data_IF_566321970103
#
_entry.id   IF_566321970103
#
_cell.length_a   1.000
_cell.length_b   1.000
_cell.length_c   1.000
_cell.angle_alpha   90.00
_cell.angle_beta   90.00
_cell.angle_gamma   90.00
#
_symmetry.space_group_name_H-M   'P 1'
#
loop_
_entity.id
_entity.type
_entity.pdbx_description
1 polymer ?
#
# COMPACT_ATOMS: atom_id res chain seq x y z
N UNK A 1 -12.48 -15.09 -17.82
CA UNK A 1 -12.35 -14.46 -16.35
C UNK A 1 -12.65 -15.36 -15.50
N UNK A 2 -11.63 -15.25 -14.49
CA UNK A 2 -11.90 -16.33 -13.08
C UNK A 2 -12.56 -15.53 -11.89
N UNK A 3 -13.21 -16.20 -11.40
CA UNK A 3 -14.27 -14.93 -10.12
C UNK A 3 -13.65 -16.28 -9.08
N UNK A 4 -14.07 -15.58 -7.81
CA UNK A 4 -14.02 -16.86 -6.88
C UNK A 4 -15.18 -16.85 -5.61
N UNK A 5 -15.71 -17.97 -5.17
CA UNK A 5 -16.40 -18.07 -3.99
C UNK A 5 -15.89 -18.41 -2.60
N UNK A 6 -16.19 -17.61 -1.68
CA UNK A 6 -16.11 -17.44 -0.68
C UNK A 6 -16.53 -17.59 0.54
N UNK A 7 -16.25 -18.63 1.45
CA UNK A 7 -17.43 -19.55 2.25
C UNK A 7 -16.57 -19.49 3.80
N UNK A 8 -18.01 -19.41 4.10
CA UNK A 8 -17.70 -19.19 5.93
C UNK A 8 -17.33 -20.77 6.28
N UNK A 9 -16.48 -22.06 5.55
CA UNK A 9 -16.22 -23.06 6.28
C UNK A 9 -15.02 -23.50 5.72
N UNK A 10 -14.76 -25.11 6.17
CA UNK A 10 -13.17 -24.99 6.58
C UNK A 10 -12.99 -26.01 4.86
N UNK A 11 -11.86 -25.61 4.64
CA UNK A 11 -11.57 -26.11 3.78
C UNK A 11 -12.20 -28.20 3.41
N UNK A 12 -11.93 -29.20 4.53
CA UNK A 12 -12.52 -29.72 4.54
C UNK A 12 -13.60 -30.49 4.63
N UNK A 13 -14.54 -29.51 5.08
CA UNK A 13 -16.18 -29.25 5.07
C UNK A 13 -16.12 -29.30 3.59
N UNK A 14 -15.45 -27.93 3.22
CA UNK A 14 -16.07 -27.76 1.56
C UNK A 14 -15.54 -28.68 1.06
N UNK A 15 -15.09 -29.79 0.69
CA UNK A 15 -14.43 -30.63 0.16
C UNK A 15 -15.23 -31.85 -0.09
N UNK A 16 -16.23 -31.86 1.10
CA UNK A 16 -16.73 -33.09 0.86
C UNK A 16 -18.01 -32.96 -0.20
N UNK A 17 -18.74 -31.56 -0.11
CA UNK A 17 -19.81 -31.25 -0.52
C UNK A 17 -19.30 -30.52 -1.92
N UNK A 18 -18.34 -30.32 -2.44
CA UNK A 18 -17.66 -29.47 -3.41
C UNK A 18 -18.64 -29.76 -5.42
N UNK A 19 -18.25 -31.56 -5.17
CA UNK A 19 -19.16 -31.80 -6.40
C UNK A 19 -20.61 -31.00 -6.35
N UNK A 20 -21.23 -31.27 -5.11
CA UNK A 20 -22.73 -31.34 -4.99
C UNK A 20 -22.96 -29.64 -5.07
N UNK A 21 -22.17 -28.69 -4.35
CA UNK A 21 -22.37 -27.19 -4.74
C UNK A 21 -22.11 -27.27 -6.32
N UNK A 22 -21.52 -27.78 -6.95
CA UNK A 22 -21.25 -27.48 -8.85
C UNK A 22 -22.58 -27.64 -9.45
N UNK A 23 -22.99 -28.82 -8.94
CA UNK A 23 -23.98 -29.25 -9.89
C UNK A 23 -25.77 -28.50 -9.01
N UNK A 24 -25.62 -27.62 -7.70
CA UNK A 24 -26.83 -26.90 -7.62
C UNK A 24 -26.19 -24.99 -7.85
N UNK A 25 -25.17 -24.89 -8.45
CA UNK A 25 -24.80 -23.36 -8.56
C UNK A 25 -25.30 -23.43 -10.67
N UNK A 26 -25.17 -25.13 -10.89
CA UNK A 26 -25.24 -25.12 -12.60
C UNK A 26 -27.06 -25.25 -12.67
N UNK A 27 -27.40 -25.62 -11.93
CA UNK A 27 -29.12 -26.10 -11.71
C UNK A 27 -29.71 -24.80 -11.65
N UNK A 28 -29.43 -23.98 -10.63
CA UNK A 28 -29.80 -22.50 -10.08
C UNK A 28 -29.66 -21.57 -11.24
N UNK A 29 -28.43 -21.80 -12.36
CA UNK A 29 -27.95 -20.49 -13.25
C UNK A 29 -29.35 -21.50 -14.52
N UNK A 30 -29.49 -22.32 -14.81
CA UNK A 30 -30.30 -23.09 -15.66
C UNK A 30 -31.93 -22.69 -15.51
N UNK A 31 -31.92 -22.32 -14.41
CA UNK A 31 -33.93 -21.89 -13.98
C UNK A 31 -33.65 -20.59 -13.83
N UNK A 32 -32.77 -19.93 -13.47
CA UNK A 32 -32.90 -18.72 -12.94
C UNK A 32 -32.49 -17.67 -14.38
N UNK A 33 -31.76 -18.37 -15.34
CA UNK A 33 -31.49 -17.89 -16.96
C UNK A 33 -31.62 -18.62 -17.99
N UNK A 34 -32.76 -18.62 -18.23
CA UNK A 34 -33.16 -20.25 -19.32
C UNK A 34 -32.86 -19.65 -20.80
N UNK A 35 -32.19 -18.61 -21.32
CA UNK A 35 -32.00 -18.08 -22.24
C UNK A 35 -30.52 -18.41 -22.89
N UNK A 36 -29.82 -18.79 -21.87
CA UNK A 36 -28.42 -19.03 -22.26
C UNK A 36 -28.19 -20.65 -21.94
N UNK A 37 -27.51 -20.86 -22.69
CA UNK A 37 -26.60 -22.40 -22.80
C UNK A 37 -25.35 -21.94 -21.30
N UNK A 38 -26.14 -21.40 -20.19
CA UNK A 38 -25.11 -21.58 -19.40
C UNK A 38 -24.30 -22.80 -18.63
N UNK A 39 -22.61 -22.88 -18.64
CA UNK A 39 -22.09 -23.68 -18.00
C UNK A 39 -20.88 -23.79 -17.12
N UNK A 40 -20.93 -23.96 -15.63
CA UNK A 40 -20.32 -23.15 -14.74
C UNK A 40 -18.93 -24.16 -14.49
N UNK A 41 -17.72 -23.82 -14.36
CA UNK A 41 -16.67 -24.97 -14.46
C UNK A 41 -16.11 -24.43 -13.02
N UNK A 42 -16.35 -25.37 -11.81
CA UNK A 42 -15.31 -24.83 -10.94
C UNK A 42 -14.14 -25.60 -10.52
N UNK A 43 -12.89 -25.20 -9.94
CA UNK A 43 -11.62 -25.31 -9.83
C UNK A 43 -11.49 -26.16 -8.72
N UNK A 44 -10.11 -26.29 -8.48
CA UNK A 44 -10.20 -27.32 -7.05
C UNK A 44 -10.40 -26.76 -5.86
N UNK A 45 -11.31 -26.49 -4.53
CA UNK A 45 -11.21 -26.18 -3.65
C UNK A 45 -9.61 -25.26 -2.90
N UNK A 46 -9.24 -24.14 -2.17
CA UNK A 46 -8.21 -23.80 -1.81
C UNK A 46 -8.35 -23.05 -0.21
N UNK A 47 -8.03 -22.97 0.70
CA UNK A 47 -7.99 -22.81 1.69
C UNK A 47 -7.23 -21.07 1.34
N UNK A 48 -8.56 -20.43 2.20
CA UNK A 48 -8.26 -18.69 2.26
C UNK A 48 -7.14 -18.19 2.54
N UNK A 49 -6.59 -17.33 1.89
CA UNK A 49 -5.07 -16.73 2.38
C UNK A 49 -5.44 -15.44 3.58
N UNK A 50 -7.04 -14.72 3.54
CA UNK A 50 -6.59 -14.05 5.07
C UNK A 50 -7.72 -14.64 6.03
N UNK A 51 -8.01 -15.80 6.00
CA UNK A 51 -8.62 -16.98 6.75
C UNK A 51 -8.37 -17.85 6.75
N UNK A 52 -7.93 -18.97 7.70
CA UNK A 52 -7.08 -20.40 7.67
C UNK A 52 -9.01 -21.17 8.07
N UNK A 53 -9.68 -20.42 8.97
CA UNK A 53 -10.97 -21.08 8.67
C UNK A 53 -12.25 -21.18 8.07
N UNK A 54 -11.81 -20.12 6.85
CA UNK A 54 -12.20 -19.87 5.32
C UNK A 54 -11.68 -20.73 4.15
N UNK A 55 -13.04 -21.32 3.40
CA UNK A 55 -12.23 -22.00 2.28
C UNK A 55 -12.83 -21.00 0.56
N UNK A 56 -11.96 -21.82 -0.19
CA UNK A 56 -12.40 -20.75 -1.30
C UNK A 56 -12.53 -21.35 -2.65
N UNK A 57 -13.33 -21.15 -3.74
CA UNK A 57 -13.30 -22.44 -5.40
C UNK A 57 -13.34 -21.12 -6.28
N UNK A 58 -12.50 -21.18 -6.92
CA UNK A 58 -12.33 -20.23 -8.11
C UNK A 58 -13.24 -20.99 -9.28
N UNK A 59 -13.85 -19.91 -10.34
CA UNK A 59 -14.79 -20.41 -11.02
C UNK A 59 -14.70 -19.80 -12.11
N UNK A 60 -15.22 -20.13 -13.57
CA UNK A 60 -15.67 -19.02 -14.61
C UNK A 60 -17.16 -19.83 -15.12
N UNK A 61 -17.51 -19.20 -15.71
CA UNK A 61 -19.18 -19.42 -16.92
C UNK A 61 -18.78 -19.08 -17.87
N UNK A 62 -19.50 -20.00 -18.86
CA UNK A 62 -19.43 -19.52 -20.44
C UNK A 62 -20.87 -19.66 -20.47
N UNK A 63 -21.29 -18.76 -21.55
CA UNK A 63 -22.67 -18.99 -22.19
C UNK A 63 -22.07 -18.90 -23.27
N UNK A 64 -22.80 -20.16 -24.02
CA UNK A 64 -22.81 -20.87 -25.60
C UNK A 64 -21.78 -20.96 -25.54
N UNK A 65 -20.87 -21.56 -25.08
CA UNK A 65 -19.66 -22.02 -25.35
C UNK A 65 -18.30 -20.75 -24.54
N UNK A 66 -18.99 -19.27 -25.08
CA UNK A 66 -18.13 -18.18 -24.95
C UNK A 66 -17.93 -18.01 -23.27
N UNK A 67 -16.40 -17.88 -22.79
CA UNK A 67 -16.04 -17.52 -21.27
C UNK A 67 -17.01 -15.90 -20.86
N UNK A 68 -17.98 -15.80 -19.93
CA UNK A 68 -18.10 -14.30 -19.88
C UNK A 68 -17.34 -13.60 -19.01
N UNK A 69 -17.58 -12.21 -19.22
CA UNK A 69 -16.87 -11.13 -18.55
C UNK A 69 -17.59 -11.20 -16.89
N UNK A 70 -16.28 -10.67 -16.21
CA UNK A 70 -16.52 -10.15 -14.73
C UNK A 70 -18.38 -9.68 -14.57
N UNK A 71 -18.43 -8.75 -14.99
CA UNK A 71 -20.18 -7.87 -15.02
C UNK A 71 -21.30 -8.95 -15.42
N UNK A 72 -20.79 -10.02 -16.42
CA UNK A 72 -22.08 -10.79 -16.59
C UNK A 72 -22.21 -11.87 -15.40
N UNK A 73 -21.36 -12.31 -15.19
CA UNK A 73 -21.06 -13.25 -14.47
C UNK A 73 -21.64 -13.18 -12.79
N UNK A 74 -20.85 -11.79 -12.23
CA UNK A 74 -21.31 -11.38 -11.48
C UNK A 74 -22.98 -11.19 -11.65
N UNK A 75 -23.74 -10.46 -12.07
CA UNK A 75 -24.79 -10.37 -12.65
C UNK A 75 -25.83 -11.68 -12.37
N UNK A 76 -25.25 -13.06 -12.92
CA UNK A 76 -25.74 -14.17 -13.42
C UNK A 76 -25.71 -15.18 -11.92
N UNK A 77 -24.63 -15.41 -11.15
CA UNK A 77 -24.21 -15.88 -10.06
C UNK A 77 -23.93 -15.19 -8.80
N UNK A 78 -24.67 -13.68 -8.38
CA UNK A 78 -24.66 -13.20 -7.59
C UNK A 78 -26.02 -13.61 -6.94
N UNK A 79 -25.70 -13.36 -5.63
CA UNK A 79 -27.35 -13.49 -4.66
C UNK A 79 -28.14 -12.83 -5.50
N UNK A 80 -29.58 -13.50 -5.84
CA UNK A 80 -30.47 -12.94 -6.34
C UNK A 80 -31.04 -12.42 -5.48
N UNK A 81 -31.84 -11.09 -5.69
CA UNK A 81 -32.82 -9.82 -5.04
C UNK A 81 -34.41 -10.82 -4.47
N UNK A 82 -34.16 -11.66 -5.42
CA UNK A 82 -35.60 -12.60 -5.05
C UNK A 82 -35.03 -13.89 -3.83
N UNK A 83 -35.90 -13.51 -2.88
CA UNK A 83 -35.64 -14.20 -2.05
C UNK A 83 -36.33 -15.99 -2.19
N UNK A 84 -36.61 -16.49 -3.18
CA UNK A 84 -37.52 -17.25 -3.26
C UNK A 84 -36.12 -18.20 -4.32
N UNK A 85 -35.24 -17.07 -4.84
CA UNK A 85 -34.59 -18.06 -6.05
C UNK A 85 -33.44 -19.15 -5.26
N UNK A 86 -33.43 -19.65 -6.28
CA UNK A 86 -32.24 -21.34 -6.31
C UNK A 86 -31.00 -20.75 -5.44
N UNK A 87 -30.67 -19.83 -6.14
CA UNK A 87 -29.52 -18.97 -5.74
C UNK A 87 -29.27 -18.72 -4.46
N UNK A 88 -29.96 -18.22 -4.10
CA UNK A 88 -30.16 -17.41 -2.88
C UNK A 88 -30.41 -18.24 -1.24
N UNK A 89 -30.99 -19.83 -1.90
CA UNK A 89 -31.05 -20.55 -0.99
C UNK A 89 -29.35 -21.55 -0.90
N UNK A 90 -28.72 -21.49 -1.87
CA UNK A 90 -27.33 -21.95 -2.10
C UNK A 90 -26.09 -21.36 -1.23
N UNK A 91 -26.71 -20.18 -1.37
CA UNK A 91 -25.67 -18.73 -0.73
C UNK A 91 -25.82 -18.99 0.94
N UNK A 92 -27.16 -19.14 1.37
CA UNK A 92 -27.52 -19.39 2.72
C UNK A 92 -27.24 -20.87 3.51
N UNK A 93 -27.38 -21.75 2.08
CA UNK A 93 -26.92 -23.38 2.62
C UNK A 93 -25.01 -23.63 2.92
N UNK A 94 -24.62 -22.87 2.03
CA UNK A 94 -22.90 -22.68 1.27
C UNK A 94 -22.55 -21.61 2.40
N UNK A 95 -23.28 -20.82 3.03
CA UNK A 95 -22.43 -20.22 3.83
C UNK A 95 -21.24 -18.69 3.01
N UNK A 96 -21.95 -18.82 1.68
CA UNK A 96 -20.95 -18.33 1.06
C UNK A 96 -21.09 -16.22 1.60
N UNK A 97 -19.67 -16.22 1.95
CA UNK A 97 -19.32 -14.77 2.35
C UNK A 97 -19.46 -13.89 1.09
N UNK A 98 -18.70 -14.18 0.30
CA UNK A 98 -18.24 -12.92 -0.85
C UNK A 98 -18.34 -13.49 -2.33
N UNK A 99 -18.70 -13.02 -3.24
CA UNK A 99 -17.48 -13.13 -4.55
C UNK A 99 -16.28 -12.78 -4.58
N UNK A 100 -15.59 -12.55 -4.98
CA UNK A 100 -14.14 -11.98 -5.35
C UNK A 100 -13.53 -12.42 -6.07
N UNK A 101 -12.48 -11.55 -7.44
CA UNK A 101 -12.08 -12.07 -8.28
C UNK A 101 -10.86 -12.98 -7.73
N UNK A 102 -10.75 -14.09 -8.56
CA UNK A 102 -9.95 -15.06 -8.45
C UNK A 102 -8.41 -14.73 -8.50
N UNK A 103 -7.66 -14.75 -7.30
CA UNK A 103 -6.12 -14.33 -7.70
C UNK A 103 -5.24 -14.82 -8.98
N UNK A 104 -5.82 -14.38 -10.83
CA UNK A 104 -4.82 -14.09 -11.32
C UNK A 104 -4.01 -13.14 -11.23
N UNK A 105 -2.21 -13.20 -10.69
CA UNK A 105 -0.99 -12.52 -10.24
C UNK A 105 -1.66 -10.83 -9.92
N UNK A 106 -2.11 -10.34 -9.42
CA UNK A 106 -2.15 -8.67 -9.19
C UNK A 106 -3.19 -8.48 -9.61
N UNK A 107 -4.26 -8.76 -9.88
CA UNK A 107 -5.03 -7.74 -11.13
C UNK A 107 -4.70 -6.18 -9.82
N UNK A 108 -4.52 -5.51 -10.12
CA UNK A 108 -4.04 -4.27 -9.56
C UNK A 108 -5.44 -3.67 -9.03
N UNK A 109 -5.95 -4.11 -7.99
CA UNK A 109 -6.82 -3.55 -7.02
C UNK A 109 -7.05 -1.68 -7.42
N UNK A 110 -7.74 -1.47 -7.88
CA UNK A 110 -8.05 0.28 -8.55
C UNK A 110 -9.03 0.71 -7.00
N UNK A 111 -7.88 0.81 -5.93
CA UNK A 111 -8.43 1.49 -4.81
C UNK A 111 -7.70 2.84 -5.19
N UNK A 112 -8.62 4.12 -5.70
CA UNK A 112 -7.87 5.23 -5.39
C UNK A 112 -6.48 5.64 -5.28
N UNK A 113 -5.82 6.00 -6.35
CA UNK A 113 -5.46 7.46 -6.93
C UNK A 113 -4.33 8.09 -6.07
N UNK A 114 -3.28 7.31 -5.14
CA UNK A 114 -2.67 7.66 -4.76
C UNK A 114 -1.35 6.96 -4.10
N UNK A 115 -1.49 5.21 -4.95
CA UNK A 115 -0.61 4.61 -4.75
C UNK A 115 0.78 4.57 -5.38
N UNK A 116 1.63 5.55 -5.10
CA UNK A 116 2.89 5.50 -6.18
C UNK A 116 3.96 4.38 -5.51
N UNK A 117 4.14 3.09 -6.36
CA UNK A 117 4.75 2.00 -6.32
C UNK A 117 5.90 1.84 -5.45
N UNK A 118 5.66 0.96 -4.31
CA UNK A 118 7.17 0.98 -2.88
C UNK A 118 8.08 1.34 -3.53
N UNK A 119 8.32 0.76 -4.93
CA UNK A 119 10.11 0.50 -5.90
C UNK A 119 9.88 1.78 -5.79
N UNK A 120 9.09 2.78 -6.59
CA UNK A 120 9.36 4.53 -6.85
C UNK A 120 9.56 5.26 -5.31
N UNK A 121 8.66 4.57 -4.43
CA UNK A 121 9.06 5.49 -2.93
C UNK A 121 10.24 4.89 -2.45
N UNK A 122 10.61 4.17 -2.51
CA UNK A 122 12.26 3.65 -2.31
C UNK A 122 13.34 4.79 -2.78
N UNK A 123 12.96 4.28 -4.18
CA UNK A 123 14.32 5.19 -5.22
C UNK A 123 13.94 6.85 -4.88
N UNK A 124 12.93 7.55 -4.68
CA UNK A 124 12.61 8.46 -4.64
C UNK A 124 13.67 9.27 -3.20
N UNK A 125 13.06 8.06 -1.87
CA UNK A 125 14.67 8.17 -0.92
C UNK A 125 15.43 8.01 -0.70
N UNK A 126 15.88 6.91 -1.85
CA UNK A 126 17.36 6.94 -1.86
C UNK A 126 18.00 7.87 -3.03
N UNK A 127 17.33 8.80 -3.62
CA UNK A 127 17.73 10.08 -4.17
C UNK A 127 17.82 11.11 -3.37
N UNK A 128 17.12 11.17 -2.45
CA UNK A 128 17.19 12.74 -1.40
C UNK A 128 17.97 12.12 -0.09
N UNK A 129 18.39 10.92 0.42
CA UNK A 129 19.70 10.31 1.15
C UNK A 129 20.73 10.81 -0.11
N UNK A 130 20.96 10.48 -1.36
CA UNK A 130 22.06 10.96 -1.39
C UNK A 130 22.43 12.28 -1.85
N UNK A 131 21.23 13.27 -2.26
CA UNK A 131 21.33 14.90 -2.58
C UNK A 131 22.04 15.30 -1.06
N UNK A 132 21.11 14.73 0.07
CA UNK A 132 21.90 14.96 1.71
C UNK A 132 23.42 14.70 1.70
N UNK A 133 23.55 13.97 1.53
CA UNK A 133 25.04 13.29 1.61
C UNK A 133 25.72 14.20 0.62
N UNK A 134 25.84 14.61 -0.80
CA UNK A 134 26.40 15.30 -1.56
C UNK A 134 26.48 17.23 -0.63
N UNK A 135 25.41 17.47 -0.09
CA UNK A 135 25.36 18.67 0.53
C UNK A 135 26.31 18.78 1.71
N UNK A 136 25.90 17.53 2.41
CA UNK A 136 27.22 17.60 3.39
C UNK A 136 28.70 16.95 3.15
N UNK A 137 28.62 16.88 2.22
CA UNK A 137 30.64 16.99 1.85
C UNK A 137 30.57 18.42 1.19
N UNK A 138 29.79 18.67 0.45
CA UNK A 138 30.15 20.20 0.02
C UNK A 138 30.13 21.14 1.74
N UNK A 139 29.43 21.18 2.23
CA UNK A 139 29.64 21.96 3.46
C UNK A 139 30.16 21.78 4.40
N UNK A 140 30.96 20.61 4.19
CA UNK A 140 32.49 19.85 5.25
C UNK A 140 33.52 20.36 4.37
N UNK A 141 33.80 20.41 3.00
CA UNK A 141 34.60 21.00 2.31
C UNK A 141 34.93 22.50 2.57
N UNK A 142 33.87 23.16 2.67
CA UNK A 142 33.93 24.77 2.53
C UNK A 142 34.23 24.99 4.14
N UNK A 143 33.85 24.45 5.01
CA UNK A 143 34.21 24.14 6.07
C UNK A 143 35.70 23.99 6.40
N UNK A 144 36.26 22.97 5.83
CA UNK A 144 38.09 22.77 5.83
C UNK A 144 38.68 23.76 5.36
N UNK A 145 37.89 24.25 3.97
CA UNK A 145 38.80 25.61 3.36
C UNK A 145 38.79 27.07 4.43
N UNK A 146 37.93 27.39 4.94
CA UNK A 146 37.18 28.68 5.73
C UNK A 146 38.01 28.33 6.99
N UNK A 147 37.99 27.20 7.59
CA UNK A 147 38.89 26.82 8.89
C UNK A 147 40.62 27.02 9.06
N UNK A 148 40.70 26.32 7.19
CA UNK A 148 42.27 26.52 6.98
C UNK A 148 42.59 27.83 6.92
N UNK A 149 41.67 28.94 6.07
CA UNK A 149 42.05 29.97 5.89
C UNK A 149 42.26 31.15 7.14
N UNK A 150 41.18 30.91 8.32
CA UNK A 150 40.88 31.35 9.62
C UNK A 150 42.36 30.69 10.51
N UNK A 151 42.88 29.72 10.11
CA UNK A 151 44.02 29.78 11.10
C UNK A 151 45.67 30.41 10.14
N UNK A 152 45.13 30.04 9.08
CA UNK A 152 46.54 31.19 8.01
C UNK A 152 46.25 32.29 8.91
N UNK A 153 45.02 33.24 9.56
CA UNK A 153 44.58 34.57 8.97
C UNK A 153 45.37 34.95 10.33
N UNK A 154 45.25 33.61 11.46
CA UNK A 154 45.78 34.11 12.56
C UNK A 154 47.07 33.39 13.17
N UNK A 155 47.57 32.70 12.15
CA UNK A 155 49.31 32.50 12.10
C UNK A 155 49.88 33.95 11.70
N UNK A 156 49.00 34.51 10.80
CA UNK A 156 49.73 35.61 10.17
C UNK A 156 49.49 36.86 10.99
N UNK A 157 48.70 36.79 12.07
CA UNK A 157 48.47 37.53 13.00
C UNK A 157 49.42 37.35 14.16
N UNK A 158 49.62 36.29 14.41
CA UNK A 158 51.24 36.04 15.52
C UNK A 158 52.31 36.85 14.92
N UNK A 159 52.68 36.04 13.08
CA UNK A 159 53.41 36.46 12.90
C UNK A 159 53.93 38.25 13.12
N UNK A 160 52.52 38.72 13.07
CA UNK A 160 52.69 40.37 12.70
C UNK A 160 52.53 41.18 14.06
N UNK A 161 52.11 39.97 15.62
CA UNK A 161 52.27 40.89 16.61
C UNK A 161 53.75 40.69 17.03
N UNK A 162 54.44 40.13 16.79
CA UNK A 162 56.29 39.72 17.17
C UNK A 162 57.18 41.08 16.36
N UNK A 163 56.45 41.80 15.59
CA UNK A 163 57.25 42.94 15.11
C UNK A 163 56.40 44.24 15.14
N UNK A 164 55.55 44.33 15.78
CA UNK A 164 54.91 46.07 15.86
C UNK A 164 54.51 46.22 17.62
N UNK A 165 54.95 47.58 18.08
CA UNK A 165 55.01 47.95 19.31
C UNK A 165 53.51 48.41 19.45
N UNK A 166 53.42 47.79 20.94
CA UNK A 166 51.89 48.80 21.51
C UNK A 166 51.77 50.08 21.45
N UNK A 167 50.64 50.20 20.16
CA UNK A 167 49.75 51.43 20.24
C UNK A 167 48.33 51.51 20.62
N UNK A 168 48.30 52.03 22.00
CA UNK A 168 46.98 51.96 22.34
C UNK A 168 45.67 52.36 21.38
N UNK A 169 44.66 52.35 21.59
CA UNK A 169 43.30 52.49 20.42
C UNK A 169 42.01 51.66 20.69
N UNK A 170 41.29 52.06 20.29
CA UNK A 170 40.21 51.74 21.34
C UNK A 170 39.41 50.77 21.42
N UNK A 171 38.66 50.03 22.00
CA UNK A 171 37.96 48.99 22.46
C UNK A 171 36.58 48.75 21.78
N UNK A 172 36.32 47.83 21.10
CA UNK A 172 34.81 47.47 20.68
C UNK A 172 33.94 47.11 21.71
N UNK A 173 32.97 47.89 21.80
CA UNK A 173 31.79 47.97 23.19
C UNK A 173 30.92 46.50 22.78
N UNK A 174 31.16 45.60 23.69
CA UNK A 174 30.16 44.96 23.62
C UNK A 174 29.13 45.09 24.23
N UNK A 175 27.81 44.61 23.05
CA UNK A 175 26.92 44.79 23.60
C UNK A 175 26.38 44.07 24.29
N UNK A 176 26.05 44.02 25.71
CA UNK A 176 24.97 43.19 26.64
C UNK A 176 23.46 43.71 26.48
N UNK A 177 22.45 42.73 26.56
CA UNK A 177 21.56 42.72 27.16
C UNK A 177 20.72 43.32 27.76
N UNK A 178 19.75 43.85 27.16
CA UNK A 178 19.00 44.94 29.03
C UNK A 178 18.55 44.48 29.63
N UNK A 179 18.71 44.77 31.04
CA UNK A 179 18.32 44.00 32.15
C UNK A 179 16.54 43.90 32.40
N UNK A 180 16.02 43.04 32.79
CA UNK A 180 14.64 42.92 32.62
C UNK A 180 13.84 43.86 34.32
N UNK A 181 12.54 44.55 33.66
CA UNK A 181 12.39 45.69 34.59
C UNK A 181 11.79 44.63 36.00
N UNK A 182 12.23 45.25 37.48
CA UNK A 182 11.96 44.74 38.36
C UNK A 182 10.52 45.61 38.33
N UNK A 183 9.61 44.78 38.93
CA UNK A 183 8.10 45.35 39.16
C UNK A 183 8.13 45.61 40.77
N UNK A 184 8.05 46.40 41.39
CA UNK A 184 8.32 47.39 42.68
C UNK A 184 6.71 46.83 43.61
N UNK A 185 6.41 46.09 44.50
CA UNK A 185 4.97 45.82 44.84
C UNK A 185 5.18 47.39 45.80
N UNK A 186 4.29 47.72 46.05
CA UNK A 186 4.01 48.91 47.30
C UNK A 186 2.86 47.75 47.85
#
# INVERSE_FOLDING_TARGET
MKMRYVFNETLEEFTRTHKEFGRKVQAALENDHPEGNWEVFLSQPRKNKRNSMWSSVCFHATMNGQVQGERAVMSALSQSTVASSELSKLYHLHKIINIERCDAAAAPVRQSALALPTQVLMLIAGVAILILILIALLTYICFVRRYKEHLRAKQKQMKGSDGAPCVLGPTPTFILPPPAPRYGFY
#
